data_IF_715259873404
#
_entry.id   IF_715259873404
#
_cell.length_a   1.000
_cell.length_b   1.000
_cell.length_c   1.000
_cell.angle_alpha   90.00
_cell.angle_beta   90.00
_cell.angle_gamma   90.00
#
_symmetry.space_group_name_H-M   'P 1'
#
loop_
_entity.id
_entity.type
_entity.pdbx_description
1 polymer ?
#
# COMPACT_ATOMS: atom_id res chain seq x y z
N UNK A 1 1.24 15.53 12.28
CA UNK A 1 1.21 14.24 13.16
C UNK A 1 1.41 12.80 11.82
N UNK A 2 3.23 12.70 12.16
CA UNK A 2 2.96 11.41 11.32
C UNK A 2 2.26 10.57 11.71
N UNK A 3 1.48 10.05 10.26
CA UNK A 3 1.05 9.01 9.89
C UNK A 3 1.71 7.88 9.85
N UNK A 4 2.02 6.95 11.25
CA UNK A 4 2.96 5.96 11.24
C UNK A 4 1.86 4.81 10.63
N UNK A 5 1.92 4.99 8.62
CA UNK A 5 1.19 4.27 8.14
C UNK A 5 2.28 2.79 8.07
N UNK A 6 1.20 1.77 7.53
CA UNK A 6 1.81 0.37 7.12
C UNK A 6 2.02 0.81 5.99
N UNK A 7 3.56 1.50 5.59
CA UNK A 7 4.20 2.45 4.84
C UNK A 7 4.84 0.87 4.21
N UNK A 8 5.04 0.75 3.22
CA UNK A 8 6.25 -0.28 2.54
C UNK A 8 7.35 -0.15 3.03
N UNK A 9 7.67 1.01 3.48
CA UNK A 9 9.31 1.20 3.76
C UNK A 9 9.55 0.76 5.51
N UNK A 10 8.35 0.58 6.10
CA UNK A 10 8.11 -0.20 7.18
C UNK A 10 8.45 -1.97 7.33
N UNK A 11 7.29 -2.41 6.66
CA UNK A 11 7.50 -3.38 6.03
C UNK A 11 8.74 -4.22 5.46
N UNK A 12 9.61 -2.67 4.85
CA UNK A 12 11.04 -3.57 4.06
C UNK A 12 11.69 -2.69 4.48
N UNK A 13 12.22 -2.59 5.77
CA UNK A 13 13.40 -1.82 6.29
C UNK A 13 14.81 -1.96 5.13
N UNK A 14 15.30 -3.33 4.79
CA UNK A 14 16.05 -3.24 4.12
C UNK A 14 16.16 -2.50 2.28
N UNK A 15 14.99 -2.23 2.22
CA UNK A 15 14.53 -1.56 0.65
C UNK A 15 13.99 0.22 0.94
N UNK A 16 14.28 0.59 2.60
CA UNK A 16 14.16 2.03 2.59
C UNK A 16 14.38 2.90 1.54
N UNK A 17 15.94 2.71 1.75
CA UNK A 17 16.57 3.99 0.46
C UNK A 17 16.21 3.63 -0.59
N UNK A 18 15.94 2.32 -1.12
CA UNK A 18 15.50 1.77 -2.45
C UNK A 18 13.61 2.73 -2.78
N UNK A 19 12.99 2.71 -1.65
CA UNK A 19 11.88 2.85 -2.07
C UNK A 19 12.23 4.31 -1.97
N UNK A 20 13.02 4.82 -0.86
CA UNK A 20 12.94 6.47 -1.20
C UNK A 20 13.34 7.48 -2.15
N UNK A 21 14.46 6.53 -2.69
CA UNK A 21 14.65 6.49 -3.93
C UNK A 21 14.01 6.97 -5.64
N UNK A 22 13.19 5.54 -5.50
CA UNK A 22 11.68 5.42 -6.28
C UNK A 22 11.06 6.29 -6.01
N UNK A 23 10.83 6.48 -5.22
CA UNK A 23 9.26 7.26 -5.11
C UNK A 23 9.48 8.99 -5.31
N UNK A 24 11.18 9.32 -5.06
CA UNK A 24 11.43 11.30 -5.57
C UNK A 24 11.68 10.62 -7.03
N UNK A 25 12.14 9.64 -7.79
CA UNK A 25 12.78 9.85 -9.17
C UNK A 25 11.47 8.59 -10.23
N UNK A 26 10.89 8.10 -9.51
CA UNK A 26 9.58 7.12 -10.48
C UNK A 26 8.23 7.84 -10.33
N UNK A 27 7.53 8.11 -10.77
CA UNK A 27 6.11 9.07 -10.52
C UNK A 27 5.24 7.47 -10.43
N UNK A 28 5.83 6.64 -11.17
CA UNK A 28 4.68 5.40 -11.09
C UNK A 28 4.90 4.33 -9.64
N UNK A 29 6.34 4.55 -9.10
CA UNK A 29 6.12 3.92 -7.77
C UNK A 29 5.33 4.72 -6.85
N UNK A 30 5.36 6.06 -6.84
CA UNK A 30 4.57 7.29 -6.17
C UNK A 30 3.43 6.84 -6.50
N UNK A 31 2.79 6.76 -7.16
CA UNK A 31 1.31 6.84 -7.68
C UNK A 31 1.16 5.22 -7.04
N UNK A 32 1.89 3.69 -7.01
CA UNK A 32 1.49 2.52 -6.67
C UNK A 32 1.02 2.70 -5.08
N UNK A 33 2.56 3.14 -4.20
CA UNK A 33 2.41 3.61 -3.13
C UNK A 33 1.13 4.34 -2.84
N UNK A 34 1.04 5.27 -3.19
CA UNK A 34 -0.41 6.22 -3.01
C UNK A 34 -1.85 5.12 -2.44
N UNK A 35 -1.70 4.44 -4.18
CA UNK A 35 -3.01 3.59 -4.04
C UNK A 35 -2.50 2.39 -3.04
N UNK A 36 -1.68 1.94 -2.96
CA UNK A 36 -1.66 0.88 -1.57
C UNK A 36 -1.95 1.35 -0.15
N UNK A 37 -1.32 2.76 0.07
CA UNK A 37 -1.74 3.52 1.34
C UNK A 37 -3.36 3.59 1.26
N UNK A 38 -3.69 4.13 0.52
CA UNK A 38 -5.27 4.58 0.50
C UNK A 38 -6.37 3.04 0.78
N UNK A 39 -5.36 2.00 -0.02
CA UNK A 39 -5.75 0.59 -0.01
C UNK A 39 -5.99 -0.03 1.59
N UNK A 40 -4.65 0.43 2.10
CA UNK A 40 -4.67 -0.06 3.30
C UNK A 40 -5.88 0.81 4.46
N UNK A 41 -5.89 2.17 4.25
CA UNK A 41 -6.64 3.15 5.09
C UNK A 41 -7.94 2.85 4.75
N UNK A 42 -8.77 2.31 3.64
CA UNK A 42 -10.04 2.16 3.14
C UNK A 42 -10.10 0.28 3.81
N UNK A 43 -9.48 -0.59 4.12
CA UNK A 43 -9.37 -1.61 4.45
C UNK A 43 -10.13 -1.35 5.78
N UNK A 44 -9.26 -0.38 6.61
CA UNK A 44 -9.33 -0.31 8.27
C UNK A 44 -10.56 0.39 8.76
N UNK A 45 -10.68 1.35 7.46
CA UNK A 45 -12.16 2.00 7.80
C UNK A 45 -13.45 1.37 7.58
N UNK A 46 -13.34 -0.03 6.71
CA UNK A 46 -14.55 -0.90 6.51
C UNK A 46 -14.24 -2.16 7.24
N UNK A 47 -13.18 -2.39 8.35
CA UNK A 47 -13.41 -3.37 9.35
C UNK A 47 -14.09 -2.70 10.27
N UNK A 48 -14.00 -1.00 10.20
CA UNK A 48 -14.83 -0.40 11.79
C UNK A 48 -16.09 -0.07 10.98
N UNK A 49 -16.36 -0.31 10.01
CA UNK A 49 -17.99 -0.45 9.72
C UNK A 49 -18.83 -1.26 9.12
N UNK A 50 -18.62 -2.57 9.73
CA UNK A 50 -18.79 -3.86 10.03
C UNK A 50 -20.50 -4.16 9.31
N UNK A 51 -21.04 -3.74 8.04
CA UNK A 51 -21.71 -3.78 7.55
C UNK A 51 -21.71 -4.76 6.03
N UNK A 52 -22.71 -5.58 5.46
CA UNK A 52 -22.47 -6.45 4.16
C UNK A 52 -21.48 -6.02 2.92
N UNK A 53 -21.84 -4.90 3.14
CA UNK A 53 -21.07 -4.05 1.68
C UNK A 53 -19.26 -3.94 1.51
N UNK A 54 -19.50 -3.76 2.97
CA UNK A 54 -17.49 -4.00 3.48
C UNK A 54 -17.18 -4.77 3.09
N UNK A 55 -17.51 -6.08 3.60
CA UNK A 55 -17.47 -7.71 3.27
C UNK A 55 -16.85 -7.98 2.03
N UNK A 56 -17.60 -7.75 0.88
CA UNK A 56 -17.14 -7.86 -1.00
C UNK A 56 -16.50 -6.77 -1.07
N UNK A 57 -16.22 -5.26 -0.64
CA UNK A 57 -15.33 -4.18 -0.87
C UNK A 57 -13.93 -4.74 -0.53
N UNK A 58 -14.01 -5.19 0.83
CA UNK A 58 -12.55 -5.34 1.44
C UNK A 58 -11.90 -6.69 0.51
N UNK A 59 -12.30 -7.85 0.46
CA UNK A 59 -12.08 -8.37 -0.19
C UNK A 59 -11.46 -8.21 -1.75
N UNK A 60 -11.94 -7.03 -2.57
CA UNK A 60 -11.63 -6.84 -3.59
C UNK A 60 -10.20 -5.55 -3.04
N UNK A 61 -10.44 -5.11 -2.03
CA UNK A 61 -8.98 -4.09 -1.71
C UNK A 61 -8.20 -5.25 -1.22
N UNK A 62 -8.46 -6.11 -0.57
CA UNK A 62 -7.33 -7.66 0.21
C UNK A 62 -6.54 -7.95 -1.32
N UNK A 63 -6.94 -7.62 -2.55
CA UNK A 63 -6.50 -8.39 -3.62
C UNK A 63 -5.95 -7.41 -4.01
N UNK A 64 -6.42 -6.09 -4.26
CA UNK A 64 -5.60 -4.75 -4.50
C UNK A 64 -4.13 -4.29 -3.94
N UNK A 65 -4.46 -4.54 -2.76
CA UNK A 65 -3.39 -4.54 -1.95
C UNK A 65 -2.13 -5.49 -1.91
N UNK A 66 -2.73 -7.06 -2.28
CA UNK A 66 -1.79 -8.17 -2.92
C UNK A 66 -0.89 -7.28 -4.13
N UNK A 67 -1.57 -7.37 -4.67
CA UNK A 67 -1.25 -6.89 -6.59
C UNK A 67 -0.11 -5.54 -6.35
N UNK A 68 -0.70 -4.81 -5.56
CA UNK A 68 0.21 -3.18 -5.51
C UNK A 68 1.62 -3.63 -4.48
N UNK A 69 1.23 -4.54 -3.75
CA UNK A 69 2.65 -4.95 -3.23
C UNK A 69 3.26 -5.42 -3.90
N UNK A 70 3.01 -6.64 -5.22
CA UNK A 70 3.89 -7.52 -5.40
C UNK A 70 4.68 -6.49 -6.78
N UNK A 71 3.46 -5.34 -7.32
CA UNK A 71 3.67 -4.71 -8.09
C UNK A 71 5.66 -3.75 -7.68
N UNK A 72 5.06 -3.15 -6.31
CA UNK A 72 5.81 -2.45 -5.66
C UNK A 72 7.40 -3.33 -4.99
N UNK A 73 7.29 -4.85 -4.81
CA UNK A 73 7.89 -5.56 -4.67
C UNK A 73 9.20 -5.96 -5.98
N UNK A 74 8.33 -6.01 -7.28
CA UNK A 74 9.01 -6.26 -8.75
C UNK A 74 9.83 -5.08 -8.94
N UNK A 75 9.16 -3.98 -8.53
CA UNK A 75 10.10 -2.62 -8.45
C UNK A 75 11.17 -2.19 -7.76
N UNK A 76 11.78 -2.65 -6.13
CA UNK A 76 12.19 -2.98 -5.46
C UNK A 76 13.43 -4.06 -5.73
N UNK A 77 13.04 -4.90 -6.08
CA UNK A 77 13.92 -6.16 -6.92
C UNK A 77 14.58 -5.98 -8.32
N UNK A 78 14.07 -4.95 -8.95
CA UNK A 78 14.91 -4.67 -10.43
C UNK A 78 15.73 -3.53 -10.01
#
# INVERSE_FOLDING_TARGET
MALEHHDLAHEFPEFKERIHELKMNDAHFQKLFGQYDEATTKIEALEKEESPVADETMEDLKKQRLALKDDLYAMLKG
#
